data_IF_516088242046
#
_entry.id   IF_516088242046
#
_cell.length_a   1.000
_cell.length_b   1.000
_cell.length_c   1.000
_cell.angle_alpha   90.00
_cell.angle_beta   90.00
_cell.angle_gamma   90.00
#
_symmetry.space_group_name_H-M   'P 1'
#
loop_
_entity.id
_entity.type
_entity.pdbx_description
1 polymer ?
#
# COMPACT_ATOMS: atom_id res chain seq x y z
N UNK A 1 -34.26 -13.92 28.01
CA UNK A 1 -34.18 -13.57 26.63
C UNK A 1 -33.75 -12.05 26.26
N UNK A 2 -34.17 -11.19 27.25
CA UNK A 2 -33.95 -9.63 26.77
C UNK A 2 -32.60 -9.45 27.11
N UNK A 3 -31.58 -10.08 28.49
CA UNK A 3 -30.48 -9.79 29.08
C UNK A 3 -29.28 -10.34 28.02
N UNK A 4 -30.11 -11.31 27.60
CA UNK A 4 -28.74 -12.30 26.13
C UNK A 4 -28.96 -11.06 25.14
N UNK A 5 -30.00 -10.73 24.67
CA UNK A 5 -29.86 -9.93 23.50
C UNK A 5 -28.95 -8.38 23.46
N UNK A 6 -29.25 -7.94 25.27
CA UNK A 6 -28.95 -6.73 25.33
C UNK A 6 -27.34 -6.76 25.26
N UNK A 7 -26.81 -7.99 25.77
CA UNK A 7 -25.46 -8.25 25.70
C UNK A 7 -24.70 -8.70 24.48
N UNK A 8 -25.30 -9.12 23.74
CA UNK A 8 -25.00 -8.90 22.15
C UNK A 8 -25.23 -7.97 21.40
N UNK A 9 -26.04 -7.28 21.65
CA UNK A 9 -25.79 -5.96 21.13
C UNK A 9 -24.63 -4.97 21.66
N UNK A 10 -24.51 -5.52 22.63
CA UNK A 10 -23.05 -4.33 23.43
C UNK A 10 -22.04 -5.00 23.30
N UNK A 11 -21.94 -5.93 22.80
CA UNK A 11 -20.38 -6.50 22.34
C UNK A 11 -20.72 -6.53 20.59
N UNK A 12 -21.30 -6.21 20.06
CA UNK A 12 -21.70 -5.47 18.53
C UNK A 12 -21.28 -4.28 18.19
N UNK A 13 -22.05 -3.68 19.32
CA UNK A 13 -21.60 -1.92 19.01
C UNK A 13 -19.97 -1.83 19.39
N UNK A 14 -19.35 -2.47 20.41
CA UNK A 14 -18.05 -2.38 21.08
C UNK A 14 -17.33 -3.24 19.60
N UNK A 15 -17.45 -4.06 18.83
CA UNK A 15 -16.64 -4.35 17.73
C UNK A 15 -16.74 -3.58 16.79
N UNK A 16 -17.89 -2.54 16.46
CA UNK A 16 -18.08 -1.88 15.85
C UNK A 16 -17.02 -0.67 15.76
N UNK A 17 -16.64 -0.28 17.36
CA UNK A 17 -16.29 1.14 17.61
C UNK A 17 -14.14 0.96 17.49
N UNK A 18 -13.94 -0.76 17.17
CA UNK A 18 -12.22 -0.64 17.15
C UNK A 18 -11.99 -0.93 15.84
N UNK A 19 -13.04 -0.57 14.90
CA UNK A 19 -12.33 -0.35 13.61
C UNK A 19 -11.51 0.94 13.17
N UNK A 20 -10.24 0.51 13.89
CA UNK A 20 -9.51 1.50 13.64
C UNK A 20 -9.14 2.65 11.92
N UNK A 21 -10.36 3.34 11.55
CA UNK A 21 -9.97 3.86 10.28
C UNK A 21 -8.43 4.58 10.13
N UNK A 22 -7.91 3.97 9.21
CA UNK A 22 -6.78 4.56 8.46
C UNK A 22 -7.03 5.68 7.83
N UNK A 23 -6.10 7.08 8.33
CA UNK A 23 -5.54 8.09 7.27
C UNK A 23 -5.47 8.40 6.29
N UNK A 24 -6.11 8.64 5.31
CA UNK A 24 -5.39 8.93 4.07
C UNK A 24 -5.10 9.74 3.35
N UNK A 25 -4.03 10.01 2.65
CA UNK A 25 -3.81 11.13 1.77
C UNK A 25 -3.64 11.04 0.24
N UNK A 26 -4.33 11.96 -0.58
CA UNK A 26 -3.75 12.01 -1.84
C UNK A 26 -3.50 12.84 -2.61
N UNK A 27 -2.20 12.93 -3.22
CA UNK A 27 -1.23 13.22 -4.26
C UNK A 27 -1.22 13.22 -5.65
N UNK A 28 -1.41 14.42 -6.18
CA UNK A 28 -1.52 14.47 -7.61
C UNK A 28 0.17 14.54 -8.18
N UNK A 29 0.13 13.40 -9.28
CA UNK A 29 1.14 13.07 -10.05
C UNK A 29 1.09 13.38 -11.63
N UNK A 30 2.53 13.65 -12.20
CA UNK A 30 1.88 13.72 -14.01
C UNK A 30 0.87 12.56 -14.98
N UNK A 31 1.28 11.43 -13.64
CA UNK A 31 0.97 10.30 -14.47
C UNK A 31 -0.86 9.91 -13.84
N UNK A 32 -0.83 10.54 -13.02
CA UNK A 32 -2.43 10.48 -12.14
C UNK A 32 -2.24 10.88 -10.38
N UNK A 33 -3.69 10.90 -10.08
CA UNK A 33 -3.43 10.94 -8.60
C UNK A 33 -3.39 9.56 -7.73
N UNK A 34 -2.64 9.70 -6.88
CA UNK A 34 -1.99 8.26 -5.85
C UNK A 34 -2.47 8.90 -4.37
N UNK A 35 -3.40 7.26 -3.87
CA UNK A 35 -3.28 7.73 -2.11
C UNK A 35 -2.41 6.91 -1.74
N UNK A 36 -1.98 7.52 -0.97
CA UNK A 36 -1.34 6.88 0.43
C UNK A 36 -1.93 6.54 1.37
N UNK A 37 -1.03 6.20 2.93
CA UNK A 37 -1.35 5.86 4.02
C UNK A 37 -0.42 7.10 5.19
N UNK A 38 -1.75 7.78 5.87
CA UNK A 38 -0.90 8.71 7.17
C UNK A 38 -0.33 7.38 8.12
N UNK A 39 1.18 7.61 8.41
CA UNK A 39 1.60 6.96 9.57
C UNK A 39 2.47 7.45 10.92
N UNK A 40 2.44 7.40 12.07
CA UNK A 40 3.13 7.55 12.94
C UNK A 40 4.78 7.24 13.36
N UNK A 41 5.48 7.94 13.15
CA UNK A 41 6.69 7.25 13.29
C UNK A 41 6.95 6.98 14.94
N UNK A 42 8.45 6.60 15.37
CA UNK A 42 8.30 6.18 16.92
C UNK A 42 8.31 7.22 17.72
N UNK A 43 8.91 8.46 17.47
CA UNK A 43 8.85 9.84 17.90
C UNK A 43 7.48 10.75 18.06
N UNK A 44 6.81 9.99 17.53
CA UNK A 44 5.07 10.63 17.40
C UNK A 44 4.78 11.17 16.32
N UNK A 45 5.81 11.46 15.43
CA UNK A 45 5.95 12.37 14.21
C UNK A 45 5.26 11.74 13.13
N UNK A 46 4.19 12.74 11.98
CA UNK A 46 3.37 11.81 11.16
C UNK A 46 4.00 12.07 10.08
N UNK A 47 4.13 11.14 9.12
CA UNK A 47 4.73 11.11 7.66
C UNK A 47 3.72 10.48 6.59
N UNK A 48 3.47 10.53 5.13
CA UNK A 48 2.89 10.04 4.45
C UNK A 48 3.66 8.94 4.02
N UNK A 49 3.58 7.77 3.89
CA UNK A 49 3.55 6.73 3.04
C UNK A 49 2.67 6.37 1.54
N UNK A 50 3.80 6.42 0.67
CA UNK A 50 3.00 6.02 -0.51
C UNK A 50 4.10 4.66 -1.36
N UNK A 51 3.15 3.78 -1.17
CA UNK A 51 3.61 2.12 -1.06
C UNK A 51 3.15 1.60 -2.37
N UNK A 52 4.25 0.95 -3.16
CA UNK A 52 3.82 0.04 -4.34
C UNK A 52 3.43 1.16 -5.63
N UNK A 53 4.32 2.63 -5.53
CA UNK A 53 4.14 3.05 -6.85
C UNK A 53 4.94 3.04 -7.94
N UNK A 54 3.87 2.67 -9.47
CA UNK A 54 5.06 1.96 -10.07
C UNK A 54 5.89 2.91 -11.20
N UNK A 55 6.84 2.87 -11.47
CA UNK A 55 8.48 3.84 -11.88
C UNK A 55 8.30 3.73 -13.15
N UNK A 56 8.02 2.17 -13.51
CA UNK A 56 8.29 1.87 -15.24
C UNK A 56 6.68 0.53 -15.51
N UNK A 57 6.82 0.69 -16.60
CA UNK A 57 5.95 -0.62 -17.24
C UNK A 57 6.71 -1.74 -16.76
N UNK A 58 5.77 -3.29 -16.45
CA UNK A 58 5.86 -4.34 -15.65
C UNK A 58 6.72 -4.83 -17.13
N UNK A 59 8.15 -4.86 -16.41
CA UNK A 59 9.10 -6.16 -17.94
C UNK A 59 8.93 -7.65 -17.80
N UNK A 60 7.42 -7.68 -18.75
CA UNK A 60 6.64 -8.63 -18.69
C UNK A 60 6.48 -8.47 -20.94
N UNK A 61 6.48 -10.10 -21.27
CA UNK A 61 6.19 -10.66 -22.33
C UNK A 61 7.50 -9.92 -22.98
N UNK A 62 6.93 -8.51 -24.48
CA UNK A 62 8.18 -7.88 -25.19
C UNK A 62 9.22 -6.66 -24.88
N UNK A 63 8.68 -6.76 -23.48
CA UNK A 63 9.58 -5.99 -22.60
C UNK A 63 10.50 -6.11 -21.77
N UNK A 64 10.39 -7.78 -21.46
CA UNK A 64 11.29 -8.77 -21.00
C UNK A 64 12.63 -8.14 -21.20
N UNK A 65 13.90 -7.70 -20.85
CA UNK A 65 15.02 -7.59 -20.97
C UNK A 65 15.57 -6.25 -21.98
N UNK A 66 14.12 -5.21 -21.79
CA UNK A 66 14.22 -3.87 -22.75
C UNK A 66 14.72 -3.20 -21.29
N UNK A 67 15.22 -2.35 -21.87
CA UNK A 67 14.97 -1.01 -21.31
C UNK A 67 13.77 -0.62 -20.17
N UNK A 68 14.21 -0.47 -19.38
CA UNK A 68 12.58 0.20 -18.64
C UNK A 68 11.88 1.57 -19.89
N UNK A 69 10.69 0.96 -19.33
CA UNK A 69 9.77 2.08 -20.09
C UNK A 69 8.95 3.03 -19.30
N UNK A 70 8.54 3.83 -19.41
CA UNK A 70 7.59 4.67 -18.32
C UNK A 70 6.36 4.44 -18.00
N UNK A 71 6.42 4.78 -16.85
CA UNK A 71 4.97 3.84 -16.18
C UNK A 71 3.91 4.47 -16.83
N UNK A 72 2.68 3.57 -17.25
CA UNK A 72 1.51 4.31 -17.71
C UNK A 72 1.01 5.42 -17.22
N UNK A 73 0.36 5.84 -17.69
CA UNK A 73 -0.99 7.07 -17.16
C UNK A 73 -1.98 5.98 -16.52
N UNK A 74 -2.81 6.24 -15.13
CA UNK A 74 -3.97 5.63 -14.87
C UNK A 74 -4.89 6.25 -14.73
N UNK A 75 -6.21 5.95 -14.79
CA UNK A 75 -7.04 6.78 -14.20
C UNK A 75 -7.76 7.11 -13.18
N UNK A 76 -8.37 7.89 -12.49
CA UNK A 76 -8.63 7.44 -10.99
C UNK A 76 -7.58 8.00 -10.36
N UNK A 77 -7.73 7.02 -9.09
CA UNK A 77 -6.78 7.31 -7.92
C UNK A 77 -6.03 5.74 -7.90
N UNK A 78 -4.73 5.65 -7.67
CA UNK A 78 -3.87 4.75 -7.68
C UNK A 78 -3.88 4.54 -6.19
N UNK A 79 -4.31 2.96 -5.84
CA UNK A 79 -4.18 3.07 -4.27
C UNK A 79 -2.93 2.69 -3.44
N UNK A 80 -2.31 3.17 -3.18
CA UNK A 80 -0.34 3.45 -2.90
C UNK A 80 -0.45 3.15 -1.76
N UNK A 81 -1.49 1.99 -0.93
CA UNK A 81 -1.25 2.00 0.49
C UNK A 81 -0.58 0.63 1.31
N UNK A 82 -0.60 0.06 0.09
CA UNK A 82 0.29 -1.17 0.26
C UNK A 82 1.37 -1.90 -0.45
N UNK A 83 2.75 -1.92 -0.03
CA UNK A 83 3.43 -2.64 -0.98
C UNK A 83 3.42 -3.25 -1.70
N UNK A 84 4.25 -2.96 -2.94
CA UNK A 84 4.06 -4.18 -3.82
C UNK A 84 4.68 -5.34 -3.77
N UNK A 85 4.52 -6.70 -4.43
CA UNK A 85 5.37 -7.86 -4.74
C UNK A 85 7.32 -7.35 -4.87
N UNK A 86 7.87 -7.82 -3.93
CA UNK A 86 8.86 -8.13 -4.13
C UNK A 86 9.52 -8.75 -5.98
N UNK A 87 10.98 -8.34 -6.37
CA UNK A 87 11.33 -8.88 -7.78
C UNK A 87 11.57 -10.37 -7.35
N UNK A 88 11.41 -11.51 -8.63
CA UNK A 88 11.31 -12.68 -8.56
C UNK A 88 12.75 -13.55 -7.99
N UNK A 89 13.08 -13.56 -6.49
CA UNK A 89 14.17 -14.19 -5.85
C UNK A 89 14.10 -15.64 -5.05
N UNK A 90 15.04 -16.02 -4.17
CA UNK A 90 15.26 -16.97 -3.48
C UNK A 90 14.72 -16.55 -2.21
N UNK A 91 14.02 -17.45 -1.26
CA UNK A 91 13.49 -16.79 0.13
C UNK A 91 15.06 -17.22 0.80
N UNK A 92 15.60 -16.36 1.52
CA UNK A 92 16.79 -16.72 2.00
C UNK A 92 16.59 -17.84 3.59
N UNK A 93 15.23 -17.55 3.80
CA UNK A 93 15.02 -18.63 5.11
C UNK A 93 14.83 -19.82 4.63
N UNK A 94 13.71 -20.10 3.23
CA UNK A 94 13.07 -21.72 3.04
C UNK A 94 13.56 -21.71 1.41
N UNK A 95 15.05 -22.30 1.07
CA UNK A 95 15.95 -22.36 -0.60
C UNK A 95 14.73 -22.59 -1.29
N UNK A 96 13.81 -23.61 -0.84
CA UNK A 96 12.64 -23.72 -1.77
C UNK A 96 12.27 -23.18 -2.36
N UNK A 97 11.59 -22.31 -1.56
CA UNK A 97 10.91 -21.31 -2.44
C UNK A 97 11.16 -19.98 -2.81
N UNK A 98 10.55 -19.94 -4.50
CA UNK A 98 10.78 -18.34 -4.86
C UNK A 98 9.93 -17.23 -4.74
N UNK A 99 10.61 -16.37 -4.10
CA UNK A 99 9.34 -15.19 -3.70
C UNK A 99 9.45 -14.27 -4.95
N UNK A 100 8.17 -13.14 -4.61
CA UNK A 100 7.88 -12.35 -5.81
C UNK A 100 7.36 -12.35 -6.95
N UNK A 101 7.73 -11.36 -8.03
CA UNK A 101 7.14 -11.60 -9.11
C UNK A 101 7.97 -10.43 -10.42
N UNK A 102 7.80 -11.16 -11.39
CA UNK A 102 8.44 -10.31 -12.99
C UNK A 102 8.18 -8.64 -12.60
N UNK A 103 6.43 -8.45 -12.09
CA UNK A 103 5.96 -7.42 -12.03
C UNK A 103 6.44 -6.98 -10.76
N UNK A 104 7.96 -6.07 -10.90
CA UNK A 104 8.41 -5.76 -9.48
C UNK A 104 9.01 -4.55 -9.68
N UNK A 105 8.99 -3.54 -10.25
CA UNK A 105 8.68 -2.20 -11.02
C UNK A 105 8.54 -1.31 -9.99
N UNK A 106 8.34 -1.25 -9.15
CA UNK A 106 7.59 -0.30 -7.91
C UNK A 106 8.30 0.42 -6.83
N UNK A 107 8.39 1.76 -6.42
CA UNK A 107 8.78 2.24 -5.17
C UNK A 107 7.98 2.48 -4.05
N UNK A 108 8.49 2.91 -2.85
CA UNK A 108 7.85 3.90 -1.92
C UNK A 108 8.39 5.12 -1.36
N UNK A 109 7.68 5.98 -1.14
CA UNK A 109 7.87 6.94 -1.14
C UNK A 109 6.91 7.71 0.35
N UNK A 110 7.97 8.22 1.31
CA UNK A 110 7.77 8.31 2.27
C UNK A 110 8.19 9.91 2.44
N UNK A 111 7.51 10.57 2.75
CA UNK A 111 7.11 12.31 2.58
C UNK A 111 6.70 13.00 4.32
N UNK A 112 7.42 13.68 4.62
CA UNK A 112 7.30 14.60 5.61
C UNK A 112 5.28 15.00 5.58
N UNK A 113 4.79 14.74 6.65
CA UNK A 113 3.16 14.99 6.73
C UNK A 113 3.02 16.36 6.80
N UNK A 114 2.34 16.91 6.18
CA UNK A 114 2.26 18.74 6.65
C UNK A 114 1.83 18.58 8.33
N UNK A 115 2.41 18.97 8.94
CA UNK A 115 2.73 19.26 10.62
C UNK A 115 1.39 20.25 10.25
N UNK A 116 0.53 19.84 11.62
CA UNK A 116 -0.34 21.04 11.73
C UNK A 116 0.60 22.29 12.76
#
# INVERSE_FOLDING_TARGET
>A
MLRRFLLLLLVLVIIFTLTSADDYVTYETNQGNVRGVIKKARNGATFNAFLGVPFARPPLGVFRWQPPQPAPIWDGILDATKKAQVCTQDDLYHPDKMLGSEDCLYLNVFTKGKGN
#
